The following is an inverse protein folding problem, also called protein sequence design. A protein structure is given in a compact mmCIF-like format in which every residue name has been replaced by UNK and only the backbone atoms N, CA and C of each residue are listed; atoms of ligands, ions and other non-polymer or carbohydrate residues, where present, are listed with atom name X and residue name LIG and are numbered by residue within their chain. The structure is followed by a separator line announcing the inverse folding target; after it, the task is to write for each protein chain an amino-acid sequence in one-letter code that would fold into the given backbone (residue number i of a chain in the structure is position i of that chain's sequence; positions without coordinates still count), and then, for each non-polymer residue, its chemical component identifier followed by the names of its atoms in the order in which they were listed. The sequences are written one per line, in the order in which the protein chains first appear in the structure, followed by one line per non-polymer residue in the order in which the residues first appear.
data_IF_993624017229
#
_entry.id   IF_993624017229
#
_cell.length_a   1.000
_cell.length_b   1.000
_cell.length_c   1.000
_cell.angle_alpha   90.00
_cell.angle_beta   90.00
_cell.angle_gamma   90.00
#
_symmetry.space_group_name_H-M   'P 1'
#
loop_
_entity.id
_entity.type
_entity.pdbx_description
1 polymer ?
#
# COMPACT_ATOMS: atom_id res chain seq x y z
N UNK A 1 12.85 -1.39 -25.98
CA UNK A 1 12.18 -2.94 -26.59
C UNK A 1 11.12 -2.20 -24.89
N UNK A 2 9.92 -2.45 -25.43
CA UNK A 2 8.67 -2.76 -24.75
C UNK A 2 8.01 -4.15 -24.45
N UNK A 3 8.51 -4.52 -23.45
CA UNK A 3 8.63 -5.50 -22.96
C UNK A 3 6.98 -6.00 -22.27
N UNK A 4 5.53 -6.06 -23.33
CA UNK A 4 4.66 -5.58 -22.73
C UNK A 4 4.03 -7.15 -22.19
N UNK A 5 3.89 -6.93 -20.66
CA UNK A 5 4.30 -7.78 -19.74
C UNK A 5 2.49 -8.54 -19.82
N UNK A 6 1.83 -9.79 -19.41
CA UNK A 6 1.00 -10.59 -19.72
C UNK A 6 -0.16 -9.81 -18.63
N UNK A 7 -0.99 -9.12 -19.29
CA UNK A 7 -2.40 -9.16 -18.53
C UNK A 7 -2.73 -10.06 -17.18
N UNK A 8 -2.88 -11.27 -18.07
CA UNK A 8 -3.09 -12.50 -16.89
C UNK A 8 -2.11 -13.40 -17.20
N UNK A 9 -1.91 -14.47 -16.22
CA UNK A 9 -0.35 -15.46 -15.83
C UNK A 9 -1.32 -16.41 -15.52
N UNK A 10 -1.00 -17.42 -15.86
CA UNK A 10 -1.15 -19.29 -15.28
C UNK A 10 -0.17 -19.22 -14.48
N UNK A 11 0.29 -19.24 -13.33
CA UNK A 11 1.33 -19.26 -12.27
C UNK A 11 1.74 -20.55 -12.28
N UNK A 12 1.17 -21.67 -12.16
CA UNK A 12 1.48 -22.95 -11.96
C UNK A 12 2.18 -23.30 -13.46
N UNK A 13 1.76 -22.92 -14.87
CA UNK A 13 2.14 -23.40 -16.19
C UNK A 13 3.58 -22.59 -16.07
N UNK A 14 3.46 -20.95 -15.64
CA UNK A 14 4.81 -20.48 -15.87
C UNK A 14 5.64 -20.90 -14.51
N UNK A 15 5.43 -21.70 -13.42
CA UNK A 15 6.49 -22.42 -12.81
C UNK A 15 6.82 -23.54 -13.58
N UNK A 16 5.80 -24.45 -14.27
CA UNK A 16 6.07 -25.41 -14.68
C UNK A 16 7.74 -25.32 -15.75
N UNK A 17 6.89 -23.93 -16.73
CA UNK A 17 8.56 -23.63 -17.18
C UNK A 17 9.53 -22.82 -16.80
N UNK A 18 9.62 -22.49 -15.88
CA UNK A 18 10.48 -22.08 -14.85
C UNK A 18 10.72 -20.67 -15.78
N UNK A 19 9.89 -19.69 -15.88
CA UNK A 19 9.46 -18.17 -16.72
C UNK A 19 9.68 -17.23 -15.71
N UNK A 20 10.64 -16.27 -16.43
CA UNK A 20 10.46 -15.15 -15.82
C UNK A 20 9.96 -13.73 -16.01
N UNK A 21 9.24 -13.01 -15.59
CA UNK A 21 8.56 -11.44 -16.44
C UNK A 21 9.38 -10.62 -16.11
N UNK A 22 10.06 -10.02 -16.56
CA UNK A 22 10.84 -8.69 -16.44
C UNK A 22 10.22 -7.36 -17.08
N UNK A 23 9.96 -6.28 -16.50
CA UNK A 23 8.66 -5.19 -17.03
C UNK A 23 8.38 -4.22 -16.31
N UNK A 24 7.56 -3.17 -17.06
CA UNK A 24 6.98 -2.19 -16.53
C UNK A 24 5.69 -1.95 -16.49
N UNK A 25 5.23 -1.64 -15.06
CA UNK A 25 3.19 -1.35 -14.97
C UNK A 25 3.08 0.00 -15.15
N UNK A 26 2.45 0.63 -15.88
CA UNK A 26 1.89 2.05 -15.14
C UNK A 26 1.13 2.89 -14.31
N UNK A 27 1.76 3.29 -13.24
CA UNK A 27 0.98 3.23 -11.93
C UNK A 27 -0.40 3.97 -11.86
N UNK A 28 -1.41 4.80 -13.03
CA UNK A 28 -2.30 4.92 -13.18
C UNK A 28 -3.03 3.58 -13.90
N UNK A 29 -2.34 2.23 -14.43
CA UNK A 29 -3.41 0.95 -14.49
C UNK A 29 -3.69 0.24 -13.28
N UNK A 30 -3.13 0.79 -12.27
CA UNK A 30 -3.58 0.39 -11.09
C UNK A 30 -4.40 1.22 -10.51
N UNK A 31 -5.92 0.62 -10.65
CA UNK A 31 -7.12 1.64 -10.01
C UNK A 31 -6.66 1.62 -8.49
N UNK A 32 -6.79 0.89 -7.57
CA UNK A 32 -6.82 0.82 -6.02
C UNK A 32 -5.32 1.42 -5.74
N UNK A 33 -4.23 1.45 -6.43
CA UNK A 33 -3.07 2.15 -5.55
C UNK A 33 -2.99 3.37 -5.95
N UNK A 34 -3.95 4.11 -7.34
CA UNK A 34 -4.12 5.25 -7.89
C UNK A 34 -5.16 6.39 -6.56
N UNK A 35 -6.26 5.38 -6.36
CA UNK A 35 -6.91 6.19 -5.42
C UNK A 35 -6.35 6.76 -4.12
N UNK A 36 -5.15 6.23 -3.88
CA UNK A 36 -4.30 6.44 -2.48
C UNK A 36 -3.23 7.31 -2.93
N UNK A 37 -2.96 7.92 -4.08
CA UNK A 37 -1.99 8.67 -4.14
C UNK A 37 -1.81 10.09 -4.57
N UNK A 38 -1.41 10.64 -4.59
CA UNK A 38 -1.12 12.74 -4.69
C UNK A 38 -1.47 12.49 -6.55
N UNK A 39 -0.72 11.75 -6.80
CA UNK A 39 -0.70 11.60 -8.64
C UNK A 39 -0.36 10.04 -8.56
N UNK A 40 -0.63 9.84 -9.84
CA UNK A 40 -0.42 8.29 -10.92
C UNK A 40 0.29 8.83 -11.89
N UNK A 41 1.71 9.77 -11.68
CA UNK A 41 3.04 9.10 -12.26
C UNK A 41 3.87 8.45 -11.94
N UNK A 42 4.62 7.89 -13.50
CA UNK A 42 5.47 7.13 -13.73
C UNK A 42 4.84 5.46 -13.58
N UNK A 43 5.52 4.46 -13.37
CA UNK A 43 5.80 3.40 -13.88
C UNK A 43 6.37 2.39 -12.48
N UNK A 44 6.27 1.15 -12.03
CA UNK A 44 6.50 -0.31 -11.58
C UNK A 44 7.47 -0.69 -11.81
N UNK A 45 8.20 -0.83 -12.14
CA UNK A 45 9.55 -1.73 -12.41
C UNK A 45 9.36 -3.07 -11.65
N UNK A 46 9.05 -4.14 -12.70
CA UNK A 46 8.96 -5.47 -11.84
C UNK A 46 10.30 -6.41 -12.40
N UNK A 47 10.17 -7.53 -11.78
CA UNK A 47 11.28 -8.47 -12.17
C UNK A 47 10.04 -10.07 -11.35
N UNK A 48 9.76 -10.87 -11.95
CA UNK A 48 9.18 -11.70 -11.53
C UNK A 48 9.36 -13.02 -11.68
N UNK A 49 10.00 -13.94 -11.17
CA UNK A 49 10.36 -15.25 -11.37
C UNK A 49 9.03 -16.59 -10.62
N UNK A 50 9.13 -17.32 -11.65
CA UNK A 50 7.98 -18.29 -11.61
C UNK A 50 9.17 -19.74 -11.00
N UNK A 51 8.64 -20.77 -10.14
CA UNK A 51 9.75 -21.87 -9.85
C UNK A 51 8.77 -23.09 -9.26
N UNK A 52 8.78 -24.26 -9.22
CA UNK A 52 8.66 -25.07 -8.54
C UNK A 52 9.23 -25.13 -6.81
N UNK A 53 9.07 -25.35 -5.81
CA UNK A 53 9.36 -25.74 -4.69
C UNK A 53 8.73 -26.86 -4.11
N UNK A 54 9.78 -28.39 -4.51
CA UNK A 54 9.09 -29.68 -4.32
C UNK A 54 7.87 -29.64 -5.15
N UNK A 55 6.43 -29.99 -4.38
CA UNK A 55 5.66 -29.85 -5.24
C UNK A 55 4.38 -28.47 -5.51
N UNK A 56 4.91 -27.28 -5.06
CA UNK A 56 4.10 -26.28 -4.92
C UNK A 56 5.04 -25.24 -6.01
N UNK A 57 3.92 -24.37 -6.57
CA UNK A 57 4.40 -23.61 -7.46
C UNK A 57 4.26 -22.54 -6.60
N UNK A 58 6.09 -21.46 -6.74
CA UNK A 58 6.56 -20.23 -5.88
C UNK A 58 6.13 -18.99 -7.17
N UNK A 59 5.78 -17.73 -6.29
CA UNK A 59 6.13 -16.88 -7.32
C UNK A 59 6.66 -16.16 -6.61
N UNK A 60 7.96 -15.65 -7.07
CA UNK A 60 8.87 -14.73 -6.12
C UNK A 60 8.95 -13.22 -6.80
N UNK A 61 9.31 -12.23 -6.47
CA UNK A 61 9.44 -11.14 -7.23
C UNK A 61 10.31 -9.44 -6.48
N UNK A 62 10.52 -8.65 -7.12
CA UNK A 62 11.30 -7.56 -7.15
C UNK A 62 10.09 -6.83 -7.25
N UNK A 63 9.72 -5.64 -6.88
CA UNK A 63 9.26 -4.49 -7.02
C UNK A 63 10.29 -3.31 -6.53
N UNK A 64 10.69 -2.31 -7.94
CA UNK A 64 10.38 -0.81 -7.66
C UNK A 64 9.93 0.04 -8.34
N UNK A 65 10.02 1.16 -6.96
CA UNK A 65 8.79 2.39 -7.69
C UNK A 65 9.25 3.87 -7.14
N UNK A 66 8.46 4.92 -7.25
CA UNK A 66 8.34 5.92 -6.49
C UNK A 66 7.51 6.45 -6.69
N UNK A 67 6.15 5.87 -5.52
CA UNK A 67 5.58 6.36 -5.51
C UNK A 67 4.76 7.87 -4.77
N UNK A 68 3.92 8.84 -5.63
CA UNK A 68 3.63 10.08 -5.06
C UNK A 68 2.63 10.43 -3.80
N UNK A 69 3.13 9.88 -2.48
CA UNK A 69 1.59 9.78 -1.29
C UNK A 69 1.55 10.75 -0.59
N UNK A 70 0.32 11.15 -0.53
CA UNK A 70 -0.39 12.35 0.17
C UNK A 70 0.11 12.52 1.75
N UNK A 71 0.96 13.48 2.47
CA UNK A 71 0.99 13.40 3.58
C UNK A 71 -0.04 13.79 4.72
N UNK A 72 -0.08 12.71 5.55
CA UNK A 72 -1.88 13.04 6.47
C UNK A 72 -1.37 13.81 7.83
N UNK A 73 -0.30 14.61 7.72
CA UNK A 73 0.04 15.93 8.58
C UNK A 73 -0.60 17.04 7.92
N UNK A 74 0.32 17.06 6.92
CA UNK A 74 0.08 18.93 5.94
C UNK A 74 -0.59 18.33 4.64
N UNK A 75 -1.73 17.25 3.95
CA UNK A 75 -2.45 17.45 3.19
C UNK A 75 -1.32 17.70 1.77
N UNK A 76 0.02 17.57 1.60
CA UNK A 76 0.61 17.86 0.57
C UNK A 76 1.49 16.01 0.16
N UNK A 77 1.58 16.00 -1.23
CA UNK A 77 2.10 14.94 -1.73
C UNK A 77 3.73 15.17 -2.02
N UNK A 78 4.03 14.04 -1.45
CA UNK A 78 5.42 13.57 -1.37
C UNK A 78 5.95 12.40 -2.03
N UNK A 79 7.18 12.31 -2.53
CA UNK A 79 7.81 11.02 -3.24
C UNK A 79 8.25 10.25 -1.88
N UNK A 80 7.70 9.06 -2.30
CA UNK A 80 8.25 7.37 -1.55
C UNK A 80 8.85 6.57 -2.28
N UNK A 81 9.90 6.41 -1.91
CA UNK A 81 10.64 5.58 -2.77
C UNK A 81 10.42 4.19 -2.07
N UNK A 82 9.91 3.45 -2.87
CA UNK A 82 8.87 1.71 -2.36
C UNK A 82 10.08 0.26 -3.29
N UNK A 83 10.74 -0.22 -2.63
CA UNK A 83 11.98 -1.39 -2.80
C UNK A 83 11.58 -2.67 -2.00
N UNK A 84 10.38 -3.78 -3.22
CA UNK A 84 9.93 -4.79 -1.89
C UNK A 84 10.16 -6.09 -2.76
N UNK A 85 10.58 -6.93 -2.02
CA UNK A 85 10.82 -8.27 -2.17
C UNK A 85 9.36 -8.86 -2.02
N UNK A 86 8.98 -10.14 -2.34
CA UNK A 86 8.10 -10.90 -2.05
C UNK A 86 8.22 -12.44 -2.76
N UNK A 87 7.44 -13.42 -1.80
CA UNK A 87 7.81 -14.67 -2.12
C UNK A 87 6.43 -15.40 -1.84
N UNK A 88 5.22 -15.91 -3.11
CA UNK A 88 4.05 -16.49 -2.43
C UNK A 88 4.58 -17.84 -3.12
N UNK A 89 3.23 -18.83 -2.49
CA UNK A 89 3.39 -19.60 -3.01
C UNK A 89 1.64 -19.92 -3.55
N UNK A 90 1.75 -21.06 -4.25
CA UNK A 90 0.38 -20.74 -4.85
C UNK A 90 -0.72 -21.86 -4.37
N UNK A 91 -1.62 -21.77 -3.92
CA UNK A 91 -2.40 -23.02 -2.77
C UNK A 91 -3.82 -22.58 -3.28
N UNK A 92 -4.70 -23.72 -3.35
CA UNK A 92 -5.49 -24.06 -4.35
C UNK A 92 -6.87 -24.09 -2.39
N UNK A 93 -6.84 -23.91 -1.21
CA UNK A 93 -7.43 -23.72 -0.10
C UNK A 93 -6.50 -23.55 1.25
N UNK A 94 -7.64 -23.02 1.87
CA UNK A 94 -6.95 -22.46 3.19
C UNK A 94 -6.16 -23.13 3.86
N UNK A 95 -6.11 -24.61 3.36
CA UNK A 95 -5.87 -25.75 4.79
C UNK A 95 -4.47 -25.94 3.97
N UNK A 96 -4.15 -25.83 2.69
CA UNK A 96 -2.87 -25.91 1.77
C UNK A 96 -2.42 -24.34 2.66
N UNK A 97 -2.49 -23.21 2.71
CA UNK A 97 -2.40 -22.26 2.80
C UNK A 97 -1.93 -22.20 5.07
N UNK A 98 -2.59 -23.09 5.64
CA UNK A 98 -1.84 -23.39 6.85
C UNK A 98 -0.61 -23.82 6.96
N UNK A 99 -0.49 -24.86 6.14
CA UNK A 99 1.00 -25.88 5.77
C UNK A 99 2.37 -24.99 5.64
N UNK A 100 2.06 -23.59 4.79
CA UNK A 100 2.97 -23.57 4.06
C UNK A 100 4.20 -23.02 5.33
N UNK A 101 5.29 -22.86 5.08
CA UNK A 101 6.70 -22.56 5.97
C UNK A 101 6.51 -21.00 6.08
N UNK A 102 7.04 -20.02 6.78
CA UNK A 102 7.29 -19.15 7.11
C UNK A 102 7.78 -18.46 6.00
N UNK A 103 8.71 -18.87 5.15
CA UNK A 103 9.04 -18.70 3.95
C UNK A 103 8.32 -17.79 2.78
N UNK A 104 7.33 -18.39 2.91
CA UNK A 104 6.17 -18.17 1.53
C UNK A 104 4.76 -17.53 2.29
N UNK A 105 4.24 -16.45 1.52
CA UNK A 105 2.76 -16.25 1.88
C UNK A 105 2.07 -16.89 0.53
N UNK A 106 0.55 -17.23 1.20
CA UNK A 106 -0.14 -17.84 0.61
C UNK A 106 -0.41 -16.74 -0.71
N UNK A 107 -0.71 -17.47 -1.64
CA UNK A 107 -1.27 -17.21 -2.73
C UNK A 107 -2.45 -17.69 -3.47
N UNK A 108 -3.70 -17.85 -2.92
CA UNK A 108 -5.18 -18.30 -2.83
C UNK A 108 -5.28 -18.64 -4.57
N UNK A 109 -5.33 -19.47 -5.20
CA UNK A 109 -5.69 -19.73 -6.35
C UNK A 109 -7.56 -19.81 -6.45
N UNK A 110 -8.15 -18.99 -7.35
CA UNK A 110 -9.68 -19.44 -7.29
C UNK A 110 -10.01 -19.60 -8.77
N UNK A 111 -8.83 -19.84 -9.96
CA UNK A 111 -9.39 -19.86 -11.61
C UNK A 111 -7.94 -20.53 -11.40
N UNK A 112 -7.55 -20.54 -13.17
CA UNK A 112 -6.45 -21.10 -13.71
C UNK A 112 -5.17 -19.92 -13.94
N UNK A 113 -5.92 -18.46 -14.21
CA UNK A 113 -5.32 -17.42 -14.56
C UNK A 113 -5.37 -16.11 -13.28
N UNK A 114 -4.57 -15.32 -13.52
CA UNK A 114 -4.96 -14.30 -12.07
C UNK A 114 -4.32 -12.98 -12.90
N UNK A 115 -4.81 -11.56 -12.22
CA UNK A 115 -4.06 -10.73 -13.36
C UNK A 115 -2.88 -10.73 -12.39
N UNK A 116 -2.01 -10.13 -13.75
CA UNK A 116 -0.38 -9.75 -13.05
C UNK A 116 -0.54 -8.20 -12.38
N UNK A 117 -1.19 -7.11 -12.91
CA UNK A 117 -1.32 -6.34 -12.23
C UNK A 117 -1.64 -5.91 -10.92
N UNK A 118 -2.85 -6.52 -10.79
CA UNK A 118 -3.85 -6.89 -9.87
C UNK A 118 -2.84 -7.22 -8.58
N UNK A 119 -1.43 -8.85 -8.99
CA UNK A 119 -1.09 -9.39 -7.92
C UNK A 119 -0.08 -8.29 -7.55
N UNK A 120 0.52 -7.34 -8.50
CA UNK A 120 1.83 -6.39 -8.14
C UNK A 120 1.42 -4.90 -7.25
N UNK A 121 -0.01 -4.89 -7.70
CA UNK A 121 -0.69 -4.07 -7.00
C UNK A 121 -1.20 -4.38 -5.61
N UNK A 122 -1.47 -5.18 -4.89
CA UNK A 122 -1.67 -5.78 -3.62
C UNK A 122 -0.74 -5.85 -3.05
N UNK A 123 0.77 -6.24 -3.33
CA UNK A 123 1.99 -6.27 -3.09
C UNK A 123 2.71 -4.83 -2.80
N UNK A 124 2.22 -4.13 -3.13
CA UNK A 124 2.56 -2.61 -3.13
C UNK A 124 1.82 -1.85 -2.41
N UNK A 125 0.53 -2.30 -2.44
CA UNK A 125 -0.60 -2.04 -1.11
C UNK A 125 -0.20 -2.40 0.26
N UNK A 126 0.02 -3.37 0.07
CA UNK A 126 0.78 -4.35 1.65
C UNK A 126 1.85 -3.80 2.09
N UNK A 127 2.63 -3.17 1.01
CA UNK A 127 4.09 -2.42 1.55
C UNK A 127 3.84 -0.62 2.12
N UNK A 128 2.71 -0.21 2.05
CA UNK A 128 2.43 1.22 1.97
C UNK A 128 2.21 1.38 3.47
N UNK A 129 2.84 2.47 4.15
CA UNK A 129 3.09 2.77 5.67
C UNK A 129 1.24 3.29 5.68
N UNK A 130 1.13 3.01 7.00
CA UNK A 130 -0.39 2.95 7.75
C UNK A 130 -0.60 3.94 7.49
N UNK A 131 0.30 5.59 8.36
CA UNK A 131 0.19 6.57 8.68
C UNK A 131 1.88 7.64 7.17
N UNK A 132 1.03 7.87 6.01
CA UNK A 132 2.18 8.19 5.06
C UNK A 132 2.60 9.86 5.98
N UNK A 133 3.60 10.10 6.20
CA UNK A 133 4.32 11.50 6.16
C UNK A 133 5.54 11.91 5.89
N UNK A 134 5.58 13.07 5.44
CA UNK A 134 7.28 13.28 5.74
C UNK A 134 8.40 13.11 6.89
N UNK A 135 9.35 12.71 6.39
CA UNK A 135 10.42 12.93 7.38
C UNK A 135 10.50 14.04 8.00
N UNK A 136 10.76 14.97 7.70
CA UNK A 136 10.55 16.06 8.73
C UNK A 136 9.65 16.94 8.45
N UNK A 137 9.40 17.97 9.70
CA UNK A 137 8.38 18.76 10.54
C UNK A 137 7.36 19.78 9.46
N UNK A 138 6.70 18.97 8.59
CA UNK A 138 5.76 19.54 8.03
C UNK A 138 4.99 20.51 8.43
N UNK A 139 4.79 20.70 9.22
CA UNK A 139 3.75 21.79 10.09
C UNK A 139 5.00 22.70 10.55
N UNK A 140 5.67 23.17 10.56
CA UNK A 140 6.32 23.77 10.90
C UNK A 140 6.10 24.75 10.35
N UNK A 141 6.21 25.51 9.05
CA UNK A 141 5.48 26.52 7.65
C UNK A 141 3.76 27.16 8.28
N UNK A 142 3.41 26.25 9.18
CA UNK A 142 1.76 26.49 8.82
C UNK A 142 2.23 27.89 10.27
N UNK A 143 2.06 29.16 9.91
CA UNK A 143 2.16 30.66 10.59
C UNK A 143 0.84 30.37 10.80
N UNK A 144 -0.04 29.40 12.44
CA UNK A 144 -0.68 29.86 13.02
C UNK A 144 -0.85 31.42 13.48
N UNK A 145 -0.81 32.09 12.62
CA UNK A 145 -1.42 33.67 13.14
C UNK A 145 -2.13 33.35 14.20
N UNK A 146 -1.93 33.87 15.54
CA UNK A 146 -2.50 34.28 16.44
C UNK A 146 -3.92 35.20 15.80
N UNK A 147 -4.93 35.62 15.64
CA UNK A 147 -5.80 36.32 15.35
C UNK A 147 -5.56 37.18 16.75
N UNK A 148 -4.70 38.39 15.93
CA UNK A 148 -4.67 39.53 16.94
C UNK A 148 -6.03 40.01 17.36
N UNK A 149 -7.00 39.05 17.70
CA UNK A 149 -8.19 39.88 18.86
C UNK A 149 -7.18 40.04 20.08
N UNK A 150 -6.82 41.26 20.27
CA UNK A 150 -6.36 41.75 21.72
C UNK A 150 -7.59 42.13 22.63
N UNK A 151 -7.43 40.77 23.20
CA UNK A 151 -8.41 40.25 24.48
C UNK A 151 -7.43 40.85 25.73
N UNK A 152 -8.13 42.05 25.81
CA UNK A 152 -7.81 42.29 27.37
C UNK A 152 -7.88 41.44 28.34
N UNK A 153 -6.99 40.81 29.46
CA UNK A 153 -6.78 39.79 30.33
C UNK A 153 -7.91 39.98 31.28
N UNK A 154 -9.13 39.36 30.83
CA UNK A 154 -10.14 39.10 32.68
C UNK A 154 -10.10 37.61 32.20
N UNK A 155 -10.03 36.96 34.08
CA UNK A 155 -9.63 35.26 33.77
C UNK A 155 -10.70 34.49 33.74
N UNK A 156 -11.61 34.46 32.28
CA UNK A 156 -12.97 33.59 32.82
C UNK A 156 -12.59 32.56 32.93
N UNK A 157 -13.05 32.47 34.26
CA UNK A 157 -13.67 30.40 34.01
C UNK A 157 -14.47 30.27 33.62
N UNK A 158 -14.40 28.85 32.85
CA UNK A 158 -15.13 28.17 31.78
C UNK A 158 -15.24 28.44 30.67
N UNK A 159 -14.95 28.34 29.71
CA UNK A 159 -15.12 27.30 28.59
C UNK A 159 -14.29 26.46 28.03
N UNK A 160 -14.03 25.42 28.50
CA UNK A 160 -13.33 23.99 27.97
C UNK A 160 -14.34 23.90 27.14
N UNK A 161 -13.73 23.79 25.25
CA UNK A 161 -14.31 23.24 24.29
C UNK A 161 -15.13 21.99 24.95
N UNK A 162 -14.84 21.23 25.52
CA UNK A 162 -15.18 20.21 25.59
C UNK A 162 -16.57 20.38 27.27
N UNK A 163 -17.03 21.41 27.76
CA UNK A 163 -17.95 21.62 28.52
C UNK A 163 -19.26 21.18 28.42
N UNK A 164 -19.64 20.84 26.75
CA UNK A 164 -20.58 20.29 25.92
C UNK A 164 -20.53 18.98 26.18
N UNK A 165 -19.54 17.80 26.40
CA UNK A 165 -19.78 16.30 26.71
C UNK A 165 -19.51 16.11 27.96
N UNK A 166 -19.48 16.93 29.32
CA UNK A 166 -20.34 17.22 30.08
C UNK A 166 -21.42 16.57 30.54
N UNK A 167 -22.49 17.48 29.65
CA UNK A 167 -23.78 17.04 29.76
C UNK A 167 -24.48 15.71 29.63
N UNK A 168 -23.30 14.61 28.63
CA UNK A 168 -23.86 13.38 28.22
C UNK A 168 -23.05 12.38 30.00
N UNK A 169 -22.59 12.72 30.76
CA UNK A 169 -21.88 12.11 31.67
C UNK A 169 -23.31 11.03 32.26
N UNK A 170 -24.28 11.47 31.97
CA UNK A 170 -25.72 11.30 32.93
C UNK A 170 -26.65 10.05 32.32
N UNK A 171 -26.73 9.93 30.74
CA UNK A 171 -27.73 9.40 30.06
C UNK A 171 -26.84 8.17 29.52
N UNK A 172 -26.36 7.22 30.70
CA UNK A 172 -26.00 5.64 30.40
C UNK A 172 -27.32 5.04 31.50
N UNK A 173 -28.16 4.91 31.23
CA UNK A 173 -29.08 3.64 31.10
C UNK A 173 -29.39 2.96 29.88
#
# INVERSE_FOLDING_TARGET
MSDKLPELIDPILLAERRSELVGAIKIADLERLSDLLADTAGDVAIEVVFAKTGKLATVSGHIKTTLNLACQSCLQGFAWPLEQRFKLAVVSSLQEADKLGLDCEPLLLTGEKISLSALIEDEILLALPDYPKHEHNCLSGRNVQPSDDKLESKPSKANNPFSVLAKLKNTGD
#
